data_IF_828679741983
#
_entry.id   IF_828679741983
#
_cell.length_a   1.000
_cell.length_b   1.000
_cell.length_c   1.000
_cell.angle_alpha   90.00
_cell.angle_beta   90.00
_cell.angle_gamma   90.00
#
_symmetry.space_group_name_H-M   'P 1'
#
loop_
_entity.id
_entity.type
_entity.pdbx_description
1 polymer ?
#
# COMPACT_ATOMS: atom_id res chain seq x y z
N UNK A 1 -8.74 1.70 -22.44
CA UNK A 1 -7.94 0.38 -21.37
C UNK A 1 -9.17 0.04 -20.05
N UNK A 2 -9.72 -1.07 -19.86
CA UNK A 2 -10.25 -1.79 -18.88
C UNK A 2 -9.40 -1.94 -17.48
N UNK A 3 -9.63 -1.85 -16.15
CA UNK A 3 -8.67 -1.74 -15.24
C UNK A 3 -10.04 -2.45 -14.25
N UNK A 4 -9.48 -3.17 -13.30
CA UNK A 4 -10.36 -2.99 -11.88
C UNK A 4 -9.21 -2.24 -10.32
N UNK A 5 -10.08 -1.49 -10.41
CA UNK A 5 -9.56 -0.59 -8.85
C UNK A 5 -10.52 -0.33 -7.83
N UNK A 6 -10.31 -1.16 -6.98
CA UNK A 6 -10.96 -1.27 -5.47
C UNK A 6 -11.80 -1.91 -5.81
N UNK A 7 -12.04 -2.88 -6.66
CA UNK A 7 -12.57 -3.66 -6.70
C UNK A 7 -14.15 -3.54 -7.84
N UNK A 8 -13.72 -2.03 -8.26
CA UNK A 8 -14.88 -0.97 -9.36
C UNK A 8 -14.19 -1.48 -10.46
N UNK A 9 -14.71 -2.16 -11.54
CA UNK A 9 -14.61 -2.24 -13.16
C UNK A 9 -14.89 -0.44 -13.69
N UNK A 10 -13.82 -0.31 -14.16
CA UNK A 10 -13.42 0.88 -14.76
C UNK A 10 -12.71 0.66 -16.26
N UNK A 11 -13.45 1.33 -17.44
CA UNK A 11 -12.99 1.63 -18.22
C UNK A 11 -12.42 3.58 -19.04
N UNK A 12 -10.90 3.58 -19.02
CA UNK A 12 -10.84 4.75 -19.80
C UNK A 12 -10.18 4.94 -20.51
N UNK A 13 -9.82 5.93 -21.45
CA UNK A 13 -9.42 6.46 -22.71
C UNK A 13 -7.73 6.97 -21.53
N UNK A 14 -6.46 6.57 -21.91
CA UNK A 14 -5.26 7.15 -21.89
C UNK A 14 -4.27 7.04 -22.72
N UNK A 15 -3.45 8.25 -22.37
CA UNK A 15 -2.14 8.77 -22.85
C UNK A 15 -0.78 7.18 -22.75
N UNK A 16 -0.93 6.55 -23.94
CA UNK A 16 0.19 5.31 -23.85
C UNK A 16 1.64 5.32 -22.66
N UNK A 17 1.80 6.79 -22.76
CA UNK A 17 3.04 6.88 -22.05
C UNK A 17 2.41 7.77 -20.48
N UNK A 18 1.43 7.68 -20.29
CA UNK A 18 0.73 8.14 -19.04
C UNK A 18 1.10 6.91 -17.84
N UNK A 19 1.82 7.64 -16.53
CA UNK A 19 2.02 6.72 -15.21
C UNK A 19 1.11 6.21 -14.90
N UNK A 20 0.96 5.38 -13.97
CA UNK A 20 -0.14 4.36 -13.08
C UNK A 20 -0.40 5.65 -12.03
N UNK A 21 0.86 6.24 -11.30
CA UNK A 21 0.33 7.08 -10.24
C UNK A 21 -0.23 8.36 -10.38
N UNK A 22 0.01 8.93 -12.11
CA UNK A 22 -1.27 10.23 -12.56
C UNK A 22 -2.35 9.47 -12.78
N UNK A 23 -2.28 8.09 -13.61
CA UNK A 23 -3.56 8.13 -13.70
C UNK A 23 -5.04 7.39 -12.16
N UNK A 24 -4.19 7.09 -11.55
CA UNK A 24 -4.49 6.37 -9.75
C UNK A 24 -5.40 8.40 -9.43
N UNK A 25 -4.40 9.30 -9.45
CA UNK A 25 -4.18 10.34 -8.47
C UNK A 25 -5.26 11.43 -9.38
N UNK A 26 -5.00 11.77 -10.44
CA UNK A 26 -5.40 12.48 -11.47
C UNK A 26 -6.75 12.32 -12.54
N UNK A 27 -7.02 11.39 -12.58
CA UNK A 27 -7.50 10.53 -13.17
C UNK A 27 -8.98 10.07 -12.43
N UNK A 28 -8.82 9.56 -11.63
CA UNK A 28 -9.87 8.60 -10.66
C UNK A 28 -9.78 9.24 -9.26
N UNK A 29 -8.97 10.39 -8.96
CA UNK A 29 -9.16 11.24 -8.00
C UNK A 29 -8.83 10.53 -6.61
N UNK A 30 -8.23 9.24 -6.61
CA UNK A 30 -8.00 8.56 -5.33
C UNK A 30 -6.21 9.04 -5.15
N UNK A 31 -5.92 10.38 -3.86
CA UNK A 31 -5.29 10.67 -3.74
C UNK A 31 -4.29 9.99 -2.65
N UNK A 32 -4.95 9.28 -2.00
CA UNK A 32 -4.34 8.29 -0.97
C UNK A 32 -2.99 7.79 -1.17
N UNK A 33 -2.86 7.70 -2.63
CA UNK A 33 -1.71 6.73 -2.93
C UNK A 33 -0.81 8.29 -3.69
N UNK A 34 0.34 8.24 -2.29
CA UNK A 34 1.26 9.88 -2.59
C UNK A 34 2.25 9.55 -3.79
N UNK A 35 2.98 10.40 -4.11
CA UNK A 35 3.82 10.76 -5.25
C UNK A 35 5.15 11.48 -4.88
N UNK A 36 6.26 11.06 -3.58
CA UNK A 36 7.25 11.47 -3.40
C UNK A 36 8.71 11.50 -3.96
N UNK A 37 8.69 11.02 -5.21
CA UNK A 37 9.81 11.14 -6.19
C UNK A 37 9.68 10.81 -7.47
N UNK A 38 10.83 11.23 -8.32
CA UNK A 38 10.83 10.48 -9.81
C UNK A 38 11.83 9.84 -10.12
N UNK A 39 12.06 9.00 -9.22
CA UNK A 39 13.58 8.22 -9.07
C UNK A 39 12.96 6.87 -8.51
N UNK A 40 11.71 6.49 -8.49
CA UNK A 40 11.56 5.41 -7.70
C UNK A 40 12.08 4.75 -6.40
N UNK A 41 12.52 6.01 -5.78
CA UNK A 41 13.16 5.05 -4.52
C UNK A 41 12.27 5.43 -3.24
N UNK A 42 11.26 6.16 -3.39
CA UNK A 42 10.80 6.40 -2.08
C UNK A 42 10.10 5.44 -1.27
N UNK A 43 8.83 4.75 -2.56
CA UNK A 43 8.19 4.17 -2.47
C UNK A 43 6.69 4.52 -1.89
N UNK A 44 6.60 5.79 -1.62
CA UNK A 44 5.15 6.64 -1.44
C UNK A 44 4.20 6.31 -1.93
N UNK A 45 4.36 5.70 -3.54
CA UNK A 45 3.13 5.39 -4.44
C UNK A 45 2.88 4.20 -4.73
N UNK A 46 3.44 3.13 -3.53
CA UNK A 46 3.48 1.78 -3.79
C UNK A 46 1.58 1.34 -3.55
N UNK A 47 0.99 0.40 -4.75
CA UNK A 47 -0.19 0.23 -4.86
C UNK A 47 0.07 -1.39 -5.01
N UNK A 48 -1.02 -2.14 -5.14
CA UNK A 48 -1.22 -3.62 -5.34
C UNK A 48 -1.36 -3.79 -7.30
N UNK A 49 -0.58 -4.11 -7.81
CA UNK A 49 -1.21 -4.45 -9.00
C UNK A 49 -1.43 -6.45 -9.25
N UNK A 50 -2.54 -6.54 -9.05
CA UNK A 50 -2.40 -8.19 -9.43
C UNK A 50 -2.39 -9.00 -7.94
N UNK A 51 -2.35 -7.71 -7.00
CA UNK A 51 -1.60 -8.68 -5.84
C UNK A 51 -0.60 -8.56 -5.15
N UNK A 52 0.45 -8.18 -5.98
CA UNK A 52 1.83 -7.81 -6.34
C UNK A 52 2.24 -6.30 -5.87
N UNK A 53 3.02 -5.58 -4.89
CA UNK A 53 3.39 -4.47 -4.56
C UNK A 53 4.08 -3.95 -5.61
N UNK A 54 3.82 -2.71 -6.12
CA UNK A 54 4.31 -1.88 -7.42
C UNK A 54 4.68 -0.64 -7.03
N UNK A 55 6.26 0.00 -7.48
CA UNK A 55 6.23 1.59 -7.37
C UNK A 55 5.00 2.09 -8.66
N UNK A 56 3.93 2.44 -8.31
CA UNK A 56 2.83 2.97 -9.96
C UNK A 56 3.36 4.12 -10.45
N UNK A 57 4.75 5.14 -9.48
CA UNK A 57 5.65 5.82 -10.49
C UNK A 57 6.31 5.25 -11.62
N UNK A 58 6.65 4.05 -11.92
CA UNK A 58 7.32 3.32 -12.59
C UNK A 58 6.88 2.22 -13.32
N UNK A 59 5.21 2.51 -13.27
CA UNK A 59 4.33 1.32 -14.24
C UNK A 59 3.49 2.22 -14.76
N UNK A 60 3.66 1.99 -16.81
CA UNK A 60 2.55 2.99 -17.77
C UNK A 60 1.20 2.33 -16.88
N UNK A 61 0.40 3.53 -16.87
CA UNK A 61 -1.30 3.03 -16.66
C UNK A 61 -1.76 2.02 -17.83
N UNK A 62 -1.33 2.25 -19.23
CA UNK A 62 -1.80 0.90 -20.21
C UNK A 62 -1.35 -0.21 -19.70
N UNK A 63 -0.28 -0.71 -18.74
CA UNK A 63 0.15 -1.74 -18.43
C UNK A 63 -1.07 -2.33 -16.94
N UNK A 64 -1.93 -2.08 -16.82
CA UNK A 64 -2.89 -2.41 -16.21
C UNK A 64 -4.40 -2.56 -16.67
N UNK A 65 -4.31 -2.38 -17.91
CA UNK A 65 -5.29 -3.08 -18.86
C UNK A 65 -5.73 -4.17 -18.41
N UNK A 66 -6.42 -5.15 -18.11
CA UNK A 66 -7.38 -6.02 -17.80
C UNK A 66 -6.40 -6.97 -16.73
N UNK A 67 -6.09 -5.61 -15.51
CA UNK A 67 -5.49 -6.43 -14.20
C UNK A 67 -6.04 -5.54 -12.97
N UNK A 68 -5.98 -6.05 -12.03
CA UNK A 68 -6.57 -5.37 -10.78
C UNK A 68 -5.62 -4.64 -10.15
N UNK A 69 -6.14 -2.87 -9.89
CA UNK A 69 -5.30 -2.40 -8.99
C UNK A 69 -5.68 -1.83 -7.77
N UNK A 70 -5.13 -2.65 -6.46
CA UNK A 70 -5.34 -2.20 -5.21
C UNK A 70 -5.02 -0.72 -5.02
N UNK A 71 -5.43 0.24 -4.13
CA UNK A 71 -4.90 1.71 -3.47
C UNK A 71 -5.17 1.40 -2.11
N UNK A 72 -4.63 2.33 -1.29
CA UNK A 72 -4.77 2.95 0.11
C UNK A 72 -6.42 2.65 0.14
N UNK A 73 -7.15 3.05 -0.50
CA UNK A 73 -8.68 3.42 0.20
C UNK A 73 -9.34 2.38 -0.73
N UNK A 74 -8.48 1.35 -0.99
CA UNK A 74 -9.29 -0.09 -1.38
C UNK A 74 -9.50 -1.09 -0.38
N UNK A 75 -7.60 -1.04 0.50
CA UNK A 75 -7.97 -1.52 2.41
C UNK A 75 -9.09 -1.57 2.87
N UNK A 76 -9.63 -0.28 2.71
CA UNK A 76 -11.20 0.20 4.03
C UNK A 76 -12.46 -0.55 3.49
N UNK A 77 -12.74 -1.23 4.66
CA UNK A 77 -14.11 -2.00 4.56
C UNK A 77 -15.18 -1.17 5.00
N UNK A 78 -15.00 0.24 5.05
CA UNK A 78 -16.20 1.18 5.53
C UNK A 78 -16.32 1.14 7.09
N UNK A 79 -15.74 0.41 8.08
CA UNK A 79 -16.76 0.14 9.21
C UNK A 79 -15.33 -0.19 10.13
N UNK A 80 -14.43 -0.68 9.96
CA UNK A 80 -12.98 -1.14 10.93
C UNK A 80 -11.86 -0.82 10.03
N UNK A 81 -10.45 -0.26 10.85
CA UNK A 81 -9.47 -0.44 10.25
C UNK A 81 -8.86 -2.18 10.23
N UNK A 82 -8.29 -2.06 8.74
CA UNK A 82 -7.04 -3.75 9.03
C UNK A 82 -6.37 -3.60 9.68
N UNK A 83 -5.96 -4.88 9.99
CA UNK A 83 -4.75 -4.80 11.13
C UNK A 83 -3.44 -4.31 10.99
N UNK A 84 -3.25 -3.81 9.97
CA UNK A 84 -1.87 -3.40 10.19
C UNK A 84 -2.07 -1.43 9.57
N UNK A 85 -3.23 -1.05 9.43
CA UNK A 85 -3.99 0.22 9.83
C UNK A 85 -4.03 0.25 11.87
N UNK A 86 -4.73 -0.54 12.40
CA UNK A 86 -5.29 -0.44 13.21
C UNK A 86 -3.61 -0.36 14.03
N UNK A 87 -2.69 -1.69 13.56
CA UNK A 87 -0.95 -1.13 14.46
C UNK A 87 -0.34 -0.10 13.93
N UNK A 88 -0.47 0.51 13.11
CA UNK A 88 0.00 1.58 12.76
C UNK A 88 -0.88 2.78 14.05
N UNK A 89 -1.62 3.06 14.02
CA UNK A 89 -2.94 3.61 15.04
C UNK A 89 -2.04 3.16 16.26
N UNK A 90 -2.38 2.27 16.95
CA UNK A 90 -1.41 1.89 18.10
C UNK A 90 -0.15 2.30 18.78
N UNK A 91 0.51 1.62 17.78
CA UNK A 91 1.98 1.76 17.93
C UNK A 91 2.38 3.08 17.64
N UNK A 92 1.54 4.44 17.19
CA UNK A 92 2.16 5.32 16.47
C UNK A 92 3.33 5.08 15.14
N UNK A 93 2.75 3.93 14.74
CA UNK A 93 3.21 4.46 13.23
C UNK A 93 3.88 5.69 11.86
N UNK A 94 3.13 6.50 12.36
CA UNK A 94 3.16 7.32 11.51
C UNK A 94 3.31 9.01 12.34
N UNK A 95 3.74 9.64 11.81
CA UNK A 95 3.87 11.40 12.25
C UNK A 95 2.76 11.90 11.24
N UNK A 96 4.25 12.53 10.26
CA UNK A 96 3.45 13.47 8.95
C UNK A 96 2.65 12.74 7.98
N UNK A 97 2.32 11.21 7.73
CA UNK A 97 1.58 10.28 7.14
C UNK A 97 1.96 10.42 6.12
N UNK A 98 3.00 10.49 5.51
CA UNK A 98 3.60 10.46 4.03
C UNK A 98 3.76 9.63 3.26
N UNK A 99 4.50 8.84 3.83
CA UNK A 99 5.27 7.49 3.76
C UNK A 99 4.05 6.22 3.83
N UNK A 100 3.56 6.41 4.96
CA UNK A 100 1.64 5.69 5.31
C UNK A 100 1.23 4.64 4.67
N UNK A 101 1.01 5.36 3.30
CA UNK A 101 -0.04 4.38 2.22
C UNK A 101 0.39 3.42 1.64
N UNK A 102 1.97 3.90 1.02
CA UNK A 102 2.48 2.78 0.61
C UNK A 102 3.53 1.45 1.81
N UNK A 103 3.51 2.33 2.32
CA UNK A 103 3.83 1.60 3.67
C UNK A 103 3.29 0.52 4.14
N UNK A 104 1.78 0.95 4.67
CA UNK A 104 0.82 0.03 4.75
C UNK A 104 0.29 -0.90 3.82
N UNK A 105 0.27 -0.83 2.59
CA UNK A 105 0.06 -1.23 1.20
C UNK A 105 0.87 -2.61 1.22
N UNK A 106 2.31 -2.51 1.36
CA UNK A 106 3.68 -2.97 1.55
C UNK A 106 3.32 -3.95 2.84
N UNK A 107 3.15 -3.40 3.79
CA UNK A 107 3.29 -4.24 4.79
C UNK A 107 1.63 -5.45 4.99
N UNK A 108 0.67 -4.86 4.28
CA UNK A 108 -0.33 -5.79 4.54
C UNK A 108 0.10 -7.30 3.46
N UNK A 109 0.60 -6.80 2.18
CA UNK A 109 0.89 -8.15 1.32
C UNK A 109 1.82 -8.68 1.77
N UNK A 110 2.94 -8.45 2.57
CA UNK A 110 3.98 -9.23 3.17
C UNK A 110 3.27 -9.98 4.31
N UNK A 111 2.22 -9.50 4.74
CA UNK A 111 1.90 -10.43 6.21
C UNK A 111 1.11 -11.65 5.29
N UNK A 112 0.25 -10.80 4.48
CA UNK A 112 -0.25 -12.40 3.91
C UNK A 112 0.32 -13.19 3.77
N UNK A 113 1.91 -13.42 2.97
CA UNK A 113 2.89 -13.96 2.36
C UNK A 113 3.82 -14.51 3.83
N UNK A 114 3.77 -13.76 4.61
CA UNK A 114 4.60 -13.71 5.80
C UNK A 114 3.70 -13.70 6.86
N UNK A 115 2.85 -14.47 7.86
CA UNK A 115 2.45 -14.28 8.99
C UNK A 115 2.93 -14.05 10.45
N UNK A 116 4.30 -14.75 10.28
CA UNK A 116 4.51 -14.72 11.42
C UNK A 116 6.08 -14.40 11.43
N UNK A 117 6.28 -12.83 11.10
CA UNK A 117 7.68 -12.59 10.49
C UNK A 117 8.56 -12.18 11.89
N UNK A 118 9.51 -12.37 11.98
CA UNK A 118 11.26 -11.59 12.71
C UNK A 118 10.75 -10.07 12.63
N UNK A 119 11.77 -9.23 13.35
CA UNK A 119 11.90 -7.43 13.04
C UNK A 119 12.93 -8.07 12.33
N UNK A 120 13.73 -8.55 11.74
CA UNK A 120 14.91 -8.27 10.55
C UNK A 120 14.19 -8.61 9.10
N UNK A 121 13.13 -9.57 9.39
CA UNK A 121 12.19 -9.26 7.62
C UNK A 121 11.03 -8.57 7.53
N UNK A 122 10.56 -8.21 8.79
CA UNK A 122 9.96 -6.81 8.37
C UNK A 122 10.78 -5.65 7.64
N UNK A 123 11.78 -5.49 8.29
CA UNK A 123 13.14 -4.36 7.90
C UNK A 123 12.95 -4.43 6.79
N UNK A 124 13.47 -5.95 6.37
CA UNK A 124 13.68 -6.30 4.84
C UNK A 124 12.42 -6.04 3.91
N UNK A 125 11.53 -6.29 4.51
CA UNK A 125 10.13 -5.87 3.66
C UNK A 125 10.08 -4.14 3.24
N UNK A 126 9.99 -3.48 4.38
CA UNK A 126 9.50 -1.99 4.49
C UNK A 126 11.06 -1.72 3.89
N UNK A 127 11.91 -2.00 3.44
CA UNK A 127 13.08 -1.59 3.04
C UNK A 127 13.09 -0.63 1.86
N UNK A 128 11.71 -0.97 0.85
CA UNK A 128 11.74 -0.06 -0.57
C UNK A 128 10.95 1.08 0.01
N UNK A 129 10.65 1.41 1.25
CA UNK A 129 9.56 2.67 1.62
C UNK A 129 10.40 3.44 2.46
N UNK A 130 10.55 5.00 2.13
CA UNK A 130 10.97 5.77 3.00
C UNK A 130 10.16 6.68 3.92
N UNK A 131 10.56 6.35 5.47
CA UNK A 131 10.02 7.58 5.88
C UNK A 131 10.94 8.46 6.88
N UNK A 132 10.99 9.69 6.71
CA UNK A 132 11.71 10.69 7.51
C UNK A 132 11.67 10.99 8.89
N UNK A 133 10.18 10.38 9.33
CA UNK A 133 9.81 10.93 10.40
C UNK A 133 10.55 9.88 11.35
N UNK A 134 10.16 8.94 11.84
CA UNK A 134 9.78 7.62 12.64
C UNK A 134 11.29 7.36 12.68
N UNK A 135 12.34 7.17 12.48
CA UNK A 135 13.27 6.30 12.52
C UNK A 135 12.66 4.98 12.36
N UNK A 136 11.69 4.32 12.11
CA UNK A 136 11.34 3.01 11.19
C UNK A 136 10.86 1.93 12.23
N UNK A 137 11.28 2.74 13.95
CA UNK A 137 11.08 1.87 15.13
C UNK A 137 9.71 1.58 15.27
N UNK A 138 9.01 2.72 15.21
CA UNK A 138 7.00 2.55 15.14
C UNK A 138 6.85 1.87 14.37
N UNK A 139 7.12 2.08 13.10
CA UNK A 139 6.27 1.63 11.71
C UNK A 139 6.42 -0.09 11.84
N UNK A 140 7.86 -0.35 12.84
CA UNK A 140 8.11 -2.25 12.68
C UNK A 140 7.55 -2.70 13.88
N UNK A 141 6.86 -2.09 15.07
CA UNK A 141 5.94 -2.44 16.33
C UNK A 141 4.56 -2.19 15.78
N UNK A 142 4.19 -1.53 14.19
CA UNK A 142 3.05 -1.40 13.86
C UNK A 142 2.70 -3.23 13.58
N UNK A 143 3.82 -3.26 12.34
CA UNK A 143 3.55 -4.56 11.68
C UNK A 143 3.80 -5.91 12.61
N UNK A 144 4.75 -5.66 13.40
CA UNK A 144 4.63 -7.05 14.42
C UNK A 144 3.14 -6.66 15.81
N UNK A 145 2.75 -5.81 15.62
CA UNK A 145 1.84 -5.82 15.79
C UNK A 145 0.35 -6.28 15.45
N UNK A 146 0.00 -6.20 13.75
CA UNK A 146 -0.86 -6.85 12.91
C UNK A 146 -0.41 -8.40 12.76
N UNK A 147 0.48 -8.11 12.87
CA UNK A 147 0.69 -10.17 12.70
C UNK A 147 0.36 -10.45 14.05
N UNK A 148 0.50 -10.14 15.15
CA UNK A 148 0.44 -11.05 16.35
C UNK A 148 -1.72 -10.77 16.47
N UNK A 149 -2.01 -9.66 16.13
CA UNK A 149 -3.67 -9.62 16.55
C UNK A 149 -4.65 -9.23 15.61
N UNK A 150 -3.96 -9.62 13.85
CA UNK A 150 -4.71 -9.79 12.46
C UNK A 150 -5.31 -11.17 12.51
N UNK A 151 -4.19 -12.25 13.16
CA UNK A 151 -4.57 -13.44 13.42
C UNK A 151 -5.70 -14.35 13.81
N UNK A 152 -6.01 -13.26 15.60
CA UNK A 152 -7.15 -13.45 16.44
C UNK A 152 -8.31 -12.74 15.32
N UNK A 153 -8.48 -12.08 14.51
CA UNK A 153 -9.43 -12.21 13.85
C UNK A 153 -10.22 -12.67 12.77
N UNK A 154 -9.05 -13.49 11.82
CA UNK A 154 -9.32 -14.80 11.49
C UNK A 154 -9.77 -15.98 11.71
N UNK A 155 -9.98 -16.24 13.18
CA UNK A 155 -9.88 -17.17 14.02
C UNK A 155 -11.46 -16.88 14.75
N UNK A 156 -11.89 -16.11 14.28
CA UNK A 156 -13.49 -15.46 15.00
C UNK A 156 -14.72 -15.37 14.36
N UNK A 157 -13.95 -15.61 12.74
CA UNK A 157 -15.32 -15.46 11.81
C UNK A 157 -16.05 -16.24 11.21
#
# INVERSE_FOLDING_TARGET
MKVKVNDVMLEAEVEPRLLLVHFIRETLGLTGTHWGCDTSNCGACTVLLDGEPVKSCTVLAVRANAHEVTTIEGLWSGTDLTPVQEGFHVEHGLQCGFCTPGMIITATEFLQRNPDPTEAEIREAISGNLCRCTGYENIVKAVQWAARNGRAQEVGA
#
